data_IF_968950404913
#
_entry.id   IF_968950404913
#
_cell.length_a   1.000
_cell.length_b   1.000
_cell.length_c   1.000
_cell.angle_alpha   90.00
_cell.angle_beta   90.00
_cell.angle_gamma   90.00
#
_symmetry.space_group_name_H-M   'P 1'
#
loop_
_entity.id
_entity.type
_entity.pdbx_description
1 polymer ?
#
# COMPACT_ATOMS: atom_id res chain seq x y z
N UNK A 1 14.07 15.02 17.34
CA UNK A 1 12.62 14.41 17.07
C UNK A 1 12.41 13.68 16.09
N UNK A 2 11.69 12.68 16.69
CA UNK A 2 11.23 11.71 14.89
C UNK A 2 10.38 11.71 14.84
N UNK A 3 9.61 12.78 15.07
CA UNK A 3 8.21 13.33 14.24
C UNK A 3 8.11 12.90 13.28
N UNK A 4 9.03 13.75 12.36
CA UNK A 4 9.26 13.50 11.28
C UNK A 4 8.58 12.49 10.56
N UNK A 5 9.54 11.21 11.01
CA UNK A 5 9.63 9.99 10.84
C UNK A 5 7.86 9.42 10.79
N UNK A 6 7.45 9.79 12.05
CA UNK A 6 5.80 8.84 12.25
C UNK A 6 4.75 9.83 11.31
N UNK A 7 5.18 10.82 10.38
CA UNK A 7 4.54 12.05 9.96
C UNK A 7 4.42 11.25 8.16
N UNK A 8 5.41 10.41 7.60
CA UNK A 8 5.24 9.53 7.11
C UNK A 8 4.63 8.37 7.02
N UNK A 9 4.63 7.85 8.12
CA UNK A 9 4.24 6.39 8.30
C UNK A 9 2.37 6.93 8.19
N UNK A 10 2.16 8.22 9.01
CA UNK A 10 0.58 8.61 8.93
C UNK A 10 0.33 8.93 7.95
N UNK A 11 0.88 9.49 7.63
CA UNK A 11 0.60 9.89 5.35
C UNK A 11 0.41 8.89 4.87
N UNK A 12 1.21 7.55 4.74
CA UNK A 12 0.96 6.50 4.15
C UNK A 12 -0.23 5.86 4.54
N UNK A 13 -0.24 5.55 5.74
CA UNK A 13 -1.32 5.12 6.62
C UNK A 13 -2.78 5.84 6.05
N UNK A 14 -2.52 7.25 6.06
CA UNK A 14 -4.09 7.55 5.32
C UNK A 14 -4.21 7.42 3.91
N UNK A 15 -3.28 7.45 2.77
CA UNK A 15 -3.11 7.15 1.71
C UNK A 15 -3.63 5.68 1.41
N UNK A 16 -3.43 4.77 2.14
CA UNK A 16 -3.74 3.08 2.27
C UNK A 16 -5.12 3.20 2.50
N UNK A 17 -5.72 4.07 3.36
CA UNK A 17 -6.98 3.82 3.88
C UNK A 17 -7.67 4.67 2.42
N UNK A 18 -7.62 5.57 1.97
CA UNK A 18 -8.45 6.16 0.90
C UNK A 18 -7.87 5.20 -0.32
N UNK A 19 -7.25 4.59 -0.27
CA UNK A 19 -6.91 3.88 -1.25
C UNK A 19 -8.04 2.25 -1.22
N UNK A 20 -7.87 2.15 -0.33
CA UNK A 20 -9.05 0.95 0.21
C UNK A 20 -10.47 1.36 -0.04
N UNK A 21 -10.70 2.76 0.59
CA UNK A 21 -11.97 3.35 -0.08
C UNK A 21 -12.37 3.57 -1.65
N UNK A 22 -11.65 3.86 -2.21
CA UNK A 22 -11.24 3.88 -3.59
C UNK A 22 -11.46 2.61 -4.52
N UNK A 23 -11.07 1.43 -3.57
CA UNK A 23 -11.05 -0.21 -4.22
C UNK A 23 -12.57 -0.57 -3.99
N UNK A 24 -13.09 -0.07 -2.62
CA UNK A 24 -14.60 -0.82 -2.65
C UNK A 24 -15.30 -0.40 -3.25
N UNK A 25 -15.10 0.97 -3.60
CA UNK A 25 -16.27 1.86 -4.54
C UNK A 25 -15.56 1.57 -6.38
N UNK A 26 -14.78 0.40 -6.41
CA UNK A 26 -14.35 -0.15 -7.28
C UNK A 26 -13.52 1.13 -8.60
N UNK A 27 -13.30 1.95 -7.70
CA UNK A 27 -12.73 3.17 -8.36
C UNK A 27 -11.24 3.05 -8.88
N UNK A 28 -11.34 2.25 -9.43
CA UNK A 28 -9.28 1.38 -9.81
C UNK A 28 -8.52 2.29 -10.26
N UNK A 29 -8.97 3.76 -11.07
CA UNK A 29 -7.98 4.54 -11.49
C UNK A 29 -7.62 5.25 -10.24
N UNK A 30 -8.19 6.03 -9.35
CA UNK A 30 -7.95 5.82 -8.00
C UNK A 30 -6.97 5.28 -7.31
N UNK A 31 -7.31 4.49 -7.38
CA UNK A 31 -6.12 3.17 -6.43
C UNK A 31 -5.07 3.25 -7.01
N UNK A 32 -4.70 3.19 -8.84
CA UNK A 32 -3.48 3.50 -9.41
C UNK A 32 -3.31 5.33 -8.93
N UNK A 33 -3.47 5.78 -8.53
CA UNK A 33 -2.83 7.23 -8.30
C UNK A 33 -2.40 6.96 -6.82
N UNK A 34 -3.71 6.96 -5.84
CA UNK A 34 -2.90 6.47 -4.09
C UNK A 34 -2.14 6.06 -4.43
N UNK A 35 -1.42 4.97 -5.29
CA UNK A 35 -0.22 4.17 -5.50
C UNK A 35 0.92 4.87 -5.36
N UNK A 36 1.08 5.51 -6.31
CA UNK A 36 2.20 6.48 -6.95
C UNK A 36 2.56 6.99 -5.94
N UNK A 37 1.25 7.85 -5.34
CA UNK A 37 1.39 8.99 -4.29
C UNK A 37 1.88 8.12 -3.19
N UNK A 38 1.60 7.25 -2.78
CA UNK A 38 2.36 6.22 -1.26
C UNK A 38 3.74 5.42 -1.93
N UNK A 39 4.01 5.18 -2.74
CA UNK A 39 5.66 4.86 -3.27
C UNK A 39 6.60 6.41 -3.21
N UNK A 40 5.64 7.07 -4.01
CA UNK A 40 6.98 8.90 -3.56
C UNK A 40 6.86 8.95 -1.62
N UNK A 41 5.47 8.57 -0.95
CA UNK A 41 5.91 8.89 0.37
C UNK A 41 7.10 8.02 1.06
N UNK A 42 6.84 6.60 0.84
CA UNK A 42 7.64 5.49 0.74
C UNK A 42 9.35 5.88 0.44
N UNK A 43 9.50 6.58 -0.54
CA UNK A 43 10.86 6.75 -0.96
C UNK A 43 11.13 7.91 0.26
N UNK A 44 10.44 8.80 0.25
CA UNK A 44 11.00 9.86 1.08
C UNK A 44 11.01 9.92 2.56
N UNK A 45 10.34 8.62 3.13
CA UNK A 45 10.35 8.12 4.43
C UNK A 45 11.87 6.99 4.25
N UNK A 46 12.17 6.69 3.23
CA UNK A 46 13.57 5.62 3.28
C UNK A 46 14.57 6.63 3.22
N UNK A 47 14.49 7.97 2.59
CA UNK A 47 15.76 8.88 2.31
C UNK A 47 15.86 9.56 4.39
N UNK A 48 14.39 10.01 4.84
CA UNK A 48 14.59 10.39 5.93
C UNK A 48 15.15 9.39 7.24
N UNK A 49 14.72 8.56 6.95
CA UNK A 49 15.22 7.29 7.79
C UNK A 49 16.66 7.03 7.78
N UNK A 50 17.41 7.30 6.71
CA UNK A 50 19.10 7.04 6.84
C UNK A 50 19.63 8.12 7.94
N UNK A 51 18.99 9.49 8.20
CA UNK A 51 19.69 9.85 9.00
C UNK A 51 19.01 10.65 10.41
N UNK A 52 17.61 9.50 10.83
CA UNK A 52 17.04 9.89 11.35
C UNK A 52 16.67 8.50 12.33
N UNK A 53 16.37 8.36 13.59
CA UNK A 53 15.93 7.29 14.59
C UNK A 53 14.50 7.65 15.41
N UNK A 54 13.88 6.49 15.04
CA UNK A 54 12.94 6.42 15.78
C UNK A 54 13.09 5.99 17.34
N UNK A 55 12.14 6.73 18.62
CA UNK A 55 12.56 6.46 19.70
C UNK A 55 11.49 5.37 19.88
N UNK A 56 11.85 4.57 21.42
CA UNK A 56 10.92 3.87 21.73
C UNK A 56 9.93 3.83 21.57
N UNK A 57 8.76 4.33 22.47
CA UNK A 57 7.71 4.65 21.95
C UNK A 57 6.83 4.98 20.91
N UNK A 58 7.82 5.92 20.19
CA UNK A 58 7.48 6.13 18.59
C UNK A 58 7.25 4.79 17.61
N UNK A 59 8.57 3.42 18.08
CA UNK A 59 8.75 2.59 17.42
C UNK A 59 7.31 1.35 17.31
N UNK A 60 6.70 1.65 18.51
CA UNK A 60 5.42 1.20 18.64
C UNK A 60 4.39 1.41 18.00
N UNK A 61 4.44 2.85 18.03
CA UNK A 61 3.72 3.61 17.15
C UNK A 61 3.47 3.06 15.62
N UNK A 62 5.20 2.81 14.95
CA UNK A 62 5.55 2.61 14.04
C UNK A 62 4.98 1.17 13.37
N UNK A 63 4.81 0.19 14.19
CA UNK A 63 4.12 -0.79 14.28
C UNK A 63 2.63 -0.66 13.83
N UNK A 64 2.30 -0.08 15.17
CA UNK A 64 0.58 -0.13 14.51
C UNK A 64 0.02 0.05 13.56
N UNK A 65 1.08 1.14 12.84
CA UNK A 65 0.35 2.19 11.29
C UNK A 65 1.36 0.98 10.87
N UNK A 66 2.24 0.18 10.55
CA UNK A 66 2.55 -0.81 9.56
C UNK A 66 1.74 -1.98 9.70
N UNK A 67 0.87 -2.23 10.65
CA UNK A 67 -0.29 -3.19 11.17
C UNK A 67 -1.28 -3.18 10.08
N UNK A 68 -1.99 -1.71 10.43
CA UNK A 68 -3.16 -0.97 10.06
C UNK A 68 -2.45 -1.32 8.53
N UNK A 69 -1.64 -0.53 7.64
CA UNK A 69 -1.09 -0.36 6.20
C UNK A 69 -0.99 -1.96 5.59
N UNK A 70 -0.57 -2.75 6.34
CA UNK A 70 -0.49 -4.22 5.87
C UNK A 70 -2.10 -4.72 5.28
N UNK A 71 -2.76 -4.50 6.55
CA UNK A 71 -4.05 -4.62 6.95
C UNK A 71 -4.92 -4.09 5.37
N UNK A 72 -4.91 -2.75 4.89
CA UNK A 72 -5.63 -2.31 4.00
C UNK A 72 -4.79 -2.69 2.77
N UNK A 73 -3.55 -2.67 2.41
CA UNK A 73 -3.12 -3.59 1.40
C UNK A 73 -3.76 -5.01 0.99
N UNK A 74 -3.83 -5.58 1.95
CA UNK A 74 -4.32 -7.22 1.57
C UNK A 74 -5.97 -7.24 1.63
N UNK A 75 -7.12 -6.22 1.87
CA UNK A 75 -8.24 -6.31 1.24
C UNK A 75 -8.32 -5.76 0.53
N UNK A 76 -6.90 -4.43 -0.13
CA UNK A 76 -7.26 -4.20 -1.73
C UNK A 76 -7.38 -5.13 -2.46
N UNK A 77 -6.33 -5.96 -1.94
CA UNK A 77 -5.18 -7.00 -2.94
C UNK A 77 -6.55 -7.93 -3.32
N UNK A 78 -7.49 -8.50 -2.29
CA UNK A 78 -8.59 -9.35 -2.24
C UNK A 78 -9.50 -8.52 -2.92
N UNK A 79 -9.80 -6.98 -3.05
CA UNK A 79 -10.94 -7.08 -3.64
C UNK A 79 -10.43 -6.58 -5.04
N UNK A 80 -8.92 -6.66 -5.56
CA UNK A 80 -8.63 -6.70 -7.08
C UNK A 80 -8.33 -7.96 -7.48
N UNK A 81 -8.30 -9.31 -7.16
CA UNK A 81 -8.45 -10.54 -7.61
C UNK A 81 -9.52 -10.92 -8.70
N UNK A 82 -10.90 -10.42 -8.62
CA UNK A 82 -11.68 -10.67 -9.49
C UNK A 82 -11.15 -9.77 -10.69
N UNK A 83 -11.00 -8.95 -10.69
CA UNK A 83 -10.49 -7.61 -11.86
C UNK A 83 -9.23 -8.13 -12.34
N UNK A 84 -8.58 -8.79 -11.65
CA UNK A 84 -7.22 -9.39 -12.11
C UNK A 84 -7.29 -11.02 -13.09
N UNK A 85 -8.31 -11.35 -12.28
CA UNK A 85 -8.47 -12.99 -12.93
C UNK A 85 -9.72 -12.34 -14.31
N UNK A 86 -10.18 -11.18 -14.56
CA UNK A 86 -10.85 -10.86 -15.88
C UNK A 86 -9.96 -10.58 -16.69
N UNK A 87 -9.20 -9.59 -16.64
CA UNK A 87 -8.14 -9.07 -17.07
C UNK A 87 -6.91 -10.31 -17.56
N UNK A 88 -6.89 -11.00 -17.02
CA UNK A 88 -6.14 -12.58 -17.33
C UNK A 88 -6.77 -13.19 -18.19
N UNK A 89 -8.09 -13.31 -17.99
CA UNK A 89 -8.89 -14.21 -19.31
C UNK A 89 -8.96 -13.20 -20.38
N UNK A 90 -8.64 -12.09 -20.42
CA UNK A 90 -9.63 -11.09 -21.79
C UNK A 90 -7.64 -10.96 -22.63
N UNK A 91 -6.53 -11.44 -21.81
CA UNK A 91 -5.53 -11.51 -22.40
C UNK A 91 -4.88 -13.00 -22.81
N UNK A 92 -5.85 -13.75 -23.21
CA UNK A 92 -5.54 -15.18 -23.26
C UNK A 92 -5.23 -15.85 -21.93
N UNK A 93 -5.85 -15.95 -20.94
CA UNK A 93 -5.37 -16.53 -19.74
C UNK A 93 -5.44 -17.81 -19.69
N UNK A 94 -6.16 -18.66 -20.90
CA UNK A 94 -6.23 -20.19 -21.58
C UNK A 94 -4.50 -20.55 -21.70
N UNK A 95 -3.75 -19.47 -21.92
CA UNK A 95 -2.24 -19.88 -22.04
C UNK A 95 -1.67 -19.78 -21.00
N UNK A 96 -2.06 -19.26 -19.80
CA UNK A 96 -1.09 -19.27 -18.50
C UNK A 96 -0.12 -20.26 -18.48
N UNK A 97 1.27 -19.59 -18.17
CA UNK A 97 2.15 -20.52 -18.25
C UNK A 97 2.50 -21.84 -17.30
N UNK A 98 3.43 -22.56 -17.38
CA UNK A 98 3.49 -23.50 -16.49
C UNK A 98 4.17 -22.66 -15.24
N UNK A 99 4.77 -21.58 -14.89
CA UNK A 99 5.21 -21.16 -14.20
C UNK A 99 4.23 -20.47 -12.60
N UNK A 100 2.59 -20.41 -13.16
CA UNK A 100 1.77 -20.47 -12.33
C UNK A 100 1.47 -21.39 -11.57
N UNK A 101 1.95 -22.70 -11.61
CA UNK A 101 1.78 -23.56 -10.55
C UNK A 101 2.55 -23.75 -9.53
#
# INVERSE_FOLDING_TARGET
>A
MSTKLLNYYEAIEKASAEMLAAARAGNWDEVVKLEGACAVLIAQLKNAAQSTHLMQNEAKEKSRIMQRILLNDAEIRHLAEPWLEDLDQMMGGGNRPAFLH
#
